data_IF_360639333294
#
_entry.id   IF_360639333294
#
_cell.length_a   1.000
_cell.length_b   1.000
_cell.length_c   1.000
_cell.angle_alpha   90.00
_cell.angle_beta   90.00
_cell.angle_gamma   90.00
#
_symmetry.space_group_name_H-M   'P 1'
#
loop_
_entity.id
_entity.type
_entity.pdbx_description
1 polymer ?
#
# COMPACT_ATOMS: atom_id res chain seq x y z
N UNK A 1 -12.53 -39.89 9.15
CA UNK A 1 -12.38 -38.60 10.38
C UNK A 1 -12.55 -37.78 9.50
N UNK A 2 -13.64 -36.44 9.94
CA UNK A 2 -13.49 -34.53 9.62
C UNK A 2 -12.15 -34.24 9.61
N UNK A 3 -11.34 -34.08 8.63
CA UNK A 3 -9.65 -33.39 9.03
C UNK A 3 -9.93 -32.18 9.01
N UNK A 4 -11.20 -31.52 9.07
CA UNK A 4 -11.80 -30.16 9.37
C UNK A 4 -11.67 -29.80 10.84
N UNK A 5 -10.65 -28.63 10.43
CA UNK A 5 -10.27 -27.85 12.37
C UNK A 5 -11.06 -26.97 12.29
N UNK A 6 -12.00 -26.10 11.38
CA UNK A 6 -12.99 -24.96 11.94
C UNK A 6 -14.34 -24.80 10.83
N UNK A 7 -14.87 -25.06 10.55
CA UNK A 7 -16.09 -24.47 9.99
C UNK A 7 -17.26 -23.04 10.52
N UNK A 8 -17.28 -22.42 9.71
CA UNK A 8 -18.72 -21.15 10.13
C UNK A 8 -19.62 -21.89 10.86
N UNK A 9 -20.46 -21.91 11.97
CA UNK A 9 -21.43 -22.22 12.89
C UNK A 9 -22.66 -22.21 11.60
N UNK A 10 -22.52 -20.92 11.06
CA UNK A 10 -23.74 -20.41 9.90
C UNK A 10 -23.07 -19.98 8.51
N UNK A 11 -23.03 -21.13 7.64
CA UNK A 11 -22.13 -20.63 6.74
C UNK A 11 -22.57 -19.90 5.35
N UNK A 12 -24.05 -20.14 5.67
CA UNK A 12 -25.01 -18.48 5.13
C UNK A 12 -25.00 -17.33 5.24
N UNK A 13 -24.28 -17.02 6.63
CA UNK A 13 -23.51 -15.78 6.80
C UNK A 13 -22.65 -15.28 6.41
N UNK A 14 -21.67 -16.26 5.70
CA UNK A 14 -20.40 -15.09 4.89
C UNK A 14 -20.54 -14.63 3.99
N UNK A 15 -19.32 -13.94 3.85
CA UNK A 15 -18.75 -13.15 2.68
C UNK A 15 -19.01 -14.38 1.74
N UNK A 16 -18.22 -15.26 1.78
CA UNK A 16 -18.26 -16.48 0.99
C UNK A 16 -19.33 -16.85 -0.05
N UNK A 17 -20.36 -17.22 1.29
CA UNK A 17 -21.52 -17.56 0.66
C UNK A 17 -22.52 -16.55 -0.06
N UNK A 18 -22.58 -15.17 0.04
CA UNK A 18 -23.12 -14.20 -0.15
C UNK A 18 -22.52 -14.06 -1.49
N UNK A 19 -20.89 -14.39 -1.67
CA UNK A 19 -20.71 -14.12 -3.62
C UNK A 19 -21.05 -14.93 -4.04
N UNK A 20 -21.49 -16.35 -3.32
CA UNK A 20 -21.50 -17.31 -3.95
C UNK A 20 -22.87 -16.94 -4.94
N UNK A 21 -24.03 -16.75 -4.34
CA UNK A 21 -25.12 -16.28 -4.12
C UNK A 21 -25.24 -15.27 -5.25
N UNK A 22 -24.70 -14.24 -5.22
CA UNK A 22 -24.46 -13.22 -6.08
C UNK A 22 -23.88 -13.83 -7.47
N UNK A 23 -23.13 -14.55 -7.33
CA UNK A 23 -22.21 -14.92 -8.67
C UNK A 23 -23.95 -16.12 -9.67
N UNK A 24 -24.31 -16.82 -8.36
CA UNK A 24 -25.17 -17.78 -9.08
C UNK A 24 -26.80 -17.10 -9.86
N UNK A 25 -26.83 -15.93 -8.87
CA UNK A 25 -27.78 -15.41 -9.85
C UNK A 25 -27.94 -14.81 -10.84
N UNK A 26 -26.18 -13.99 -11.28
CA UNK A 26 -25.51 -13.46 -12.00
C UNK A 26 -25.77 -13.95 -13.30
N UNK A 27 -24.88 -15.37 -13.37
CA UNK A 27 -24.63 -16.56 -13.73
C UNK A 27 -25.95 -17.49 -14.53
N UNK A 28 -27.41 -17.03 -13.91
CA UNK A 28 -28.25 -18.19 -13.73
C UNK A 28 -27.77 -19.40 -13.80
N UNK A 29 -26.94 -19.76 -12.88
CA UNK A 29 -26.06 -21.44 -12.56
C UNK A 29 -26.33 -21.25 -11.23
N UNK A 30 -26.41 -22.54 -10.22
CA UNK A 30 -26.96 -23.09 -9.29
C UNK A 30 -25.37 -23.33 -8.52
N UNK A 31 -24.65 -22.78 -7.57
CA UNK A 31 -23.70 -23.43 -6.78
C UNK A 31 -23.79 -23.69 -5.31
N UNK A 32 -23.86 -25.33 -5.19
CA UNK A 32 -24.12 -25.79 -3.99
C UNK A 32 -23.52 -25.74 -3.24
N UNK A 33 -21.87 -26.41 -3.98
CA UNK A 33 -20.45 -26.20 -2.63
C UNK A 33 -19.91 -25.13 -3.31
N UNK A 34 -18.70 -24.73 -2.62
CA UNK A 34 -17.52 -24.36 -2.56
C UNK A 34 -16.76 -25.06 -4.09
N UNK A 35 -16.77 -25.98 -3.83
CA UNK A 35 -15.68 -26.95 -5.19
C UNK A 35 -16.84 -26.16 -6.63
N UNK A 36 -17.82 -26.56 -6.14
CA UNK A 36 -18.39 -26.04 -7.90
C UNK A 36 -18.01 -24.76 -8.02
N UNK A 37 -18.33 -23.56 -7.28
CA UNK A 37 -17.85 -22.18 -7.34
C UNK A 37 -16.47 -22.07 -7.79
N UNK A 38 -15.10 -22.79 -7.11
CA UNK A 38 -13.85 -23.09 -7.61
C UNK A 38 -13.64 -23.86 -8.94
N UNK A 39 -14.29 -24.65 -9.18
CA UNK A 39 -14.81 -25.05 -10.64
C UNK A 39 -14.53 -24.07 -11.76
N UNK A 40 -16.06 -23.23 -11.56
CA UNK A 40 -16.18 -22.69 -12.09
C UNK A 40 -15.54 -21.47 -11.99
N UNK A 41 -14.89 -21.08 -11.24
CA UNK A 41 -13.72 -20.16 -11.10
C UNK A 41 -12.78 -19.88 -12.04
N UNK A 42 -12.06 -21.07 -12.14
CA UNK A 42 -10.63 -21.55 -12.75
C UNK A 42 -10.74 -21.70 -14.41
N UNK A 43 -12.30 -21.76 -14.80
CA UNK A 43 -12.90 -22.53 -16.11
C UNK A 43 -13.53 -21.40 -17.15
N UNK A 44 -13.70 -19.97 -15.87
CA UNK A 44 -14.46 -18.62 -15.92
C UNK A 44 -13.93 -17.54 -15.57
N UNK A 45 -12.44 -17.39 -15.63
CA UNK A 45 -11.60 -16.45 -14.66
C UNK A 45 -12.09 -15.15 -15.22
N UNK A 46 -12.32 -15.02 -16.44
CA UNK A 46 -13.00 -13.16 -16.64
C UNK A 46 -14.12 -13.17 -15.85
N UNK A 47 -15.28 -14.06 -16.30
CA UNK A 47 -16.40 -14.00 -15.43
C UNK A 47 -16.00 -13.52 -13.89
N UNK A 48 -15.57 -14.67 -13.37
CA UNK A 48 -15.18 -15.03 -11.72
C UNK A 48 -14.78 -13.41 -11.53
N UNK A 49 -13.44 -12.91 -12.35
CA UNK A 49 -12.71 -11.39 -11.93
C UNK A 49 -14.04 -9.94 -11.82
N UNK A 50 -14.45 -9.99 -13.02
CA UNK A 50 -15.84 -9.23 -12.94
C UNK A 50 -17.00 -9.55 -11.71
N UNK A 51 -17.26 -10.63 -11.63
CA UNK A 51 -18.35 -10.90 -10.54
C UNK A 51 -17.47 -10.34 -9.03
N UNK A 52 -16.29 -10.25 -8.51
CA UNK A 52 -15.83 -10.06 -7.84
C UNK A 52 -15.85 -8.31 -7.77
N UNK A 53 -15.39 -7.82 -8.61
CA UNK A 53 -15.41 -6.37 -8.85
C UNK A 53 -16.77 -5.64 -8.47
N UNK A 54 -17.94 -6.48 -9.63
CA UNK A 54 -19.26 -6.32 -9.16
C UNK A 54 -20.15 -6.31 -7.79
N UNK A 55 -19.42 -7.50 -6.89
CA UNK A 55 -20.12 -7.77 -5.52
C UNK A 55 -19.26 -6.69 -4.70
N UNK A 56 -17.78 -6.57 -4.85
CA UNK A 56 -17.12 -5.78 -4.18
C UNK A 56 -17.72 -3.83 -4.65
N UNK A 57 -18.39 -3.67 -5.20
CA UNK A 57 -19.38 -2.65 -6.40
C UNK A 57 -17.70 -1.75 -6.25
N UNK A 58 -16.95 -2.26 -6.89
CA UNK A 58 -16.18 -1.01 -7.43
C UNK A 58 -15.74 0.20 -7.70
N UNK A 59 -16.81 -0.02 -8.76
CA UNK A 59 -17.48 1.39 -9.37
C UNK A 59 -16.39 1.80 -10.33
N UNK A 60 -15.82 0.45 -11.34
CA UNK A 60 -14.92 1.25 -12.82
C UNK A 60 -15.77 1.95 -13.65
N UNK A 61 -15.60 3.12 -13.61
CA UNK A 61 -16.45 4.13 -14.55
C UNK A 61 -16.41 3.50 -15.78
N UNK A 62 -16.30 2.48 -16.49
CA UNK A 62 -15.71 2.48 -17.79
C UNK A 62 -16.77 1.39 -18.59
N UNK A 63 -17.10 1.84 -19.51
CA UNK A 63 -18.37 1.01 -20.48
C UNK A 63 -17.27 0.18 -21.15
N UNK A 64 -16.38 1.03 -21.64
CA UNK A 64 -15.63 -0.47 -22.49
C UNK A 64 -14.35 -0.66 -21.79
N UNK A 65 -13.78 -1.54 -21.18
CA UNK A 65 -13.13 -2.63 -20.68
C UNK A 65 -12.79 -3.88 -21.61
N UNK A 66 -11.19 -4.84 -21.42
CA UNK A 66 -11.10 -6.05 -21.29
C UNK A 66 -11.04 -6.27 -20.54
N UNK A 67 -11.17 -7.11 -19.71
CA UNK A 67 -11.40 -8.00 -18.53
C UNK A 67 -9.62 -8.55 -18.23
N UNK A 68 -9.58 -9.34 -19.18
CA UNK A 68 -8.45 -10.15 -19.44
C UNK A 68 -7.95 -10.22 -20.56
N UNK A 69 -7.00 -9.79 -21.44
CA UNK A 69 -6.04 -9.88 -22.26
C UNK A 69 -5.00 -10.89 -21.90
N UNK A 70 -5.25 -11.90 -22.82
CA UNK A 70 -4.41 -13.31 -22.40
C UNK A 70 -2.75 -13.06 -23.21
N UNK A 71 -1.68 -13.36 -22.48
CA UNK A 71 -0.37 -13.38 -23.34
C UNK A 71 0.13 -15.06 -23.21
N UNK A 72 1.17 -15.18 -23.44
CA UNK A 72 1.62 -16.66 -23.11
C UNK A 72 2.08 -16.99 -21.95
N UNK A 73 2.42 -15.48 -21.34
CA UNK A 73 2.96 -15.90 -19.55
C UNK A 73 2.37 -15.11 -18.80
N UNK A 74 2.27 -15.99 -18.18
CA UNK A 74 1.24 -15.05 -16.99
C UNK A 74 1.20 -13.76 -16.05
N UNK A 75 2.50 -13.32 -16.46
CA UNK A 75 3.38 -12.25 -15.89
C UNK A 75 3.11 -11.30 -17.07
N UNK A 76 2.19 -11.01 -17.94
CA UNK A 76 2.19 -10.55 -19.24
C UNK A 76 0.52 -10.16 -19.62
N UNK A 77 -0.01 -11.34 -18.55
CA UNK A 77 -1.16 -10.57 -18.31
C UNK A 77 -1.98 -9.57 -17.93
N UNK A 78 -2.42 -8.87 -18.96
CA UNK A 78 -3.35 -7.67 -18.57
C UNK A 78 -4.29 -7.61 -18.63
N UNK A 79 -4.91 -6.99 -16.87
CA UNK A 79 -6.50 -7.03 -16.13
C UNK A 79 -7.82 -5.84 -16.46
N UNK A 80 -8.43 -5.88 -16.53
CA UNK A 80 -9.03 -4.72 -16.46
C UNK A 80 -8.42 -3.75 -17.61
N UNK A 81 -8.26 -3.83 -18.62
CA UNK A 81 -7.36 -2.79 -19.77
C UNK A 81 -8.21 -1.84 -19.98
N UNK A 82 -8.20 -0.38 -19.95
CA UNK A 82 -9.18 0.32 -20.34
C UNK A 82 -9.63 0.95 -18.99
N UNK A 83 -10.27 0.62 -17.56
CA UNK A 83 -10.40 0.66 -16.24
C UNK A 83 -8.88 1.81 -15.84
N UNK A 84 -9.64 2.77 -15.52
CA UNK A 84 -9.17 3.54 -14.73
C UNK A 84 -9.49 4.48 -13.45
N UNK A 85 -8.55 4.14 -11.93
CA UNK A 85 -9.18 4.35 -10.64
C UNK A 85 -7.85 4.57 -9.95
N UNK A 86 -8.22 5.39 -8.44
CA UNK A 86 -6.90 5.40 -7.76
C UNK A 86 -7.52 4.43 -6.33
N UNK A 87 -6.46 3.73 -6.03
CA UNK A 87 -6.23 3.05 -5.21
C UNK A 87 -6.50 3.93 -3.77
N UNK A 88 -5.40 4.88 -3.34
CA UNK A 88 -5.46 5.48 -2.19
C UNK A 88 -7.27 6.18 -2.03
N UNK A 89 -7.71 6.44 -3.22
CA UNK A 89 -9.18 7.00 -3.00
C UNK A 89 -9.92 6.18 -3.03
N UNK A 90 -10.03 4.94 -3.46
CA UNK A 90 -11.06 3.39 -2.97
C UNK A 90 -10.97 3.73 -1.12
N UNK A 91 -9.43 3.30 -1.11
CA UNK A 91 -9.09 3.57 0.70
C UNK A 91 -9.85 4.54 1.78
N UNK A 92 -9.70 5.97 1.39
CA UNK A 92 -10.21 7.04 1.71
C UNK A 92 -11.50 7.30 1.39
N UNK A 93 -12.27 6.57 0.96
CA UNK A 93 -14.18 6.79 0.79
C UNK A 93 -14.85 6.71 1.70
N UNK A 94 -14.26 6.81 3.15
CA UNK A 94 -14.98 6.63 4.23
C UNK A 94 -14.09 8.08 4.90
N UNK A 95 -15.31 9.17 5.26
CA UNK A 95 -14.57 10.70 5.95
C UNK A 95 -15.95 10.95 7.45
N UNK A 96 -15.42 9.88 8.14
CA UNK A 96 -16.19 9.72 9.34
C UNK A 96 -15.56 9.67 10.31
N UNK A 97 -16.05 10.25 11.66
CA UNK A 97 -15.15 9.81 13.25
C UNK A 97 -14.80 8.48 13.67
N UNK A 98 -14.93 6.95 12.35
CA UNK A 98 -14.66 6.26 13.11
C UNK A 98 -13.45 5.81 12.89
N UNK A 99 -13.10 5.08 14.04
CA UNK A 99 -11.33 4.57 14.24
C UNK A 99 -10.99 4.53 12.63
N UNK A 100 -9.97 4.99 12.10
CA UNK A 100 -9.30 4.28 10.62
C UNK A 100 -7.83 3.46 11.41
N UNK A 101 -7.14 4.20 12.05
CA UNK A 101 -5.65 4.12 12.68
C UNK A 101 -6.10 3.82 13.85
N UNK A 102 -4.96 2.87 14.36
CA UNK A 102 -5.04 2.56 15.61
C UNK A 102 -3.57 1.75 15.95
N UNK A 103 -2.68 2.29 16.42
CA UNK A 103 -1.22 2.37 16.63
C UNK A 103 -1.04 1.89 17.95
N UNK A 104 -0.37 0.93 18.79
CA UNK A 104 -0.26 0.55 19.78
C UNK A 104 1.93 0.20 20.21
N UNK A 105 2.22 1.42 20.97
CA UNK A 105 3.67 1.33 20.95
C UNK A 105 4.11 -0.12 21.74
N UNK A 106 5.36 -0.04 22.08
CA UNK A 106 6.36 -1.03 23.18
C UNK A 106 5.51 -0.95 24.63
N UNK A 107 5.04 0.61 24.90
CA UNK A 107 4.92 0.42 26.54
C UNK A 107 3.23 0.51 26.60
N UNK A 108 2.57 0.01 25.30
CA UNK A 108 0.69 0.01 25.64
C UNK A 108 -0.14 1.06 25.51
N UNK A 109 0.82 2.17 24.68
CA UNK A 109 0.31 3.48 24.61
C UNK A 109 -0.65 3.15 23.00
N UNK A 110 -1.86 3.46 23.39
CA UNK A 110 -2.56 3.72 22.37
C UNK A 110 -3.24 5.10 21.31
N UNK A 111 -2.50 5.78 20.84
CA UNK A 111 -3.10 6.67 19.69
C UNK A 111 -4.11 5.84 18.53
N UNK A 112 -4.96 6.87 18.58
CA UNK A 112 -6.43 6.64 17.43
C UNK A 112 -6.15 7.36 16.21
N UNK A 113 -6.14 7.48 14.89
CA UNK A 113 -7.23 8.47 13.84
C UNK A 113 -8.34 8.21 13.37
N UNK A 114 -9.32 8.87 13.22
CA UNK A 114 -10.54 8.68 12.96
C UNK A 114 -9.90 8.70 11.14
N UNK A 115 -11.01 8.33 10.06
CA UNK A 115 -11.14 8.61 8.79
C UNK A 115 -10.81 9.88 8.21
N UNK A 116 -11.86 10.89 8.86
CA UNK A 116 -11.88 11.88 8.83
C UNK A 116 -10.16 12.90 9.00
N UNK A 117 -9.62 12.61 10.45
CA UNK A 117 -8.20 13.11 10.50
C UNK A 117 -7.16 12.14 9.61
N UNK A 118 -7.23 10.69 9.24
CA UNK A 118 -6.53 10.60 8.30
C UNK A 118 -6.71 11.06 6.61
N UNK A 119 -7.68 11.07 6.31
CA UNK A 119 -7.88 11.84 4.93
C UNK A 119 -7.31 13.42 4.99
N UNK A 120 -7.40 14.14 6.05
CA UNK A 120 -6.75 15.65 6.58
C UNK A 120 -5.11 15.31 6.52
N UNK A 121 -5.01 14.78 7.05
CA UNK A 121 -3.41 14.26 7.47
C UNK A 121 -2.57 13.28 5.95
N UNK A 122 -3.24 12.89 5.26
CA UNK A 122 -3.08 12.35 3.52
C UNK A 122 -2.99 13.71 2.50
N UNK A 123 -4.09 14.59 3.01
CA UNK A 123 -4.18 15.83 2.31
C UNK A 123 -3.06 16.63 1.98
N UNK A 124 -2.59 16.95 3.59
CA UNK A 124 -1.43 17.37 3.26
C UNK A 124 0.01 16.72 3.27
N UNK A 125 0.20 15.88 3.53
CA UNK A 125 1.27 14.86 2.37
C UNK A 125 1.37 15.43 1.37
N UNK A 126 0.18 14.49 0.83
CA UNK A 126 0.15 15.10 -0.64
C UNK A 126 0.65 16.34 -1.33
N UNK A 127 0.38 17.90 -0.49
CA UNK A 127 0.64 18.71 -1.10
C UNK A 127 2.13 19.02 -0.66
N UNK A 128 2.95 18.25 0.33
CA UNK A 128 3.89 18.40 0.55
C UNK A 128 4.76 17.38 -0.62
N UNK A 129 4.08 16.43 -1.41
CA UNK A 129 4.57 16.08 -2.19
C UNK A 129 5.01 16.60 -3.75
N UNK A 130 3.51 17.13 -3.95
CA UNK A 130 3.85 18.05 -4.84
C UNK A 130 4.19 19.18 -4.79
N UNK A 131 4.40 19.61 -3.81
CA UNK A 131 5.56 20.83 -3.66
C UNK A 131 6.97 20.78 -4.26
N UNK A 132 7.40 19.22 -4.01
CA UNK A 132 8.82 18.39 -3.92
C UNK A 132 8.28 17.66 -5.52
N UNK A 133 7.23 18.38 -6.60
CA UNK A 133 7.23 17.98 -7.95
C UNK A 133 7.38 16.39 -7.85
N UNK A 134 6.87 15.11 -6.92
CA UNK A 134 6.56 14.20 -7.12
C UNK A 134 5.23 13.84 -7.87
N UNK A 135 5.08 13.24 -9.30
CA UNK A 135 4.15 12.57 -10.14
C UNK A 135 4.16 11.32 -10.39
N UNK A 136 3.16 10.60 -11.40
CA UNK A 136 2.83 9.21 -11.49
C UNK A 136 4.44 8.56 -11.84
N UNK A 137 4.81 8.01 -11.09
CA UNK A 137 6.14 6.66 -11.62
C UNK A 137 6.85 7.24 -10.85
N UNK A 138 7.16 8.41 -10.22
CA UNK A 138 8.24 8.37 -9.25
C UNK A 138 8.48 7.87 -8.02
N UNK A 139 9.86 7.33 -7.24
CA UNK A 139 9.65 6.18 -6.41
C UNK A 139 9.77 6.64 -5.18
N UNK A 140 8.66 6.43 -4.00
CA UNK A 140 8.81 7.00 -3.09
C UNK A 140 9.12 6.10 -1.78
N UNK A 141 10.59 5.94 -0.96
CA UNK A 141 10.77 5.19 0.21
C UNK A 141 10.77 5.76 1.28
N UNK A 142 10.58 4.47 2.33
CA UNK A 142 10.73 4.79 3.59
C UNK A 142 11.76 3.65 4.02
N UNK A 143 12.15 4.07 5.38
CA UNK A 143 12.84 2.83 6.72
C UNK A 143 12.19 3.98 8.01
N UNK A 144 10.94 2.92 8.04
CA UNK A 144 9.82 3.86 8.99
C UNK A 144 9.42 2.29 9.95
N UNK A 145 9.07 2.46 10.52
CA UNK A 145 8.29 1.72 11.36
C UNK A 145 6.63 1.68 11.60
N UNK A 146 5.99 0.58 11.94
CA UNK A 146 4.11 0.79 11.23
C UNK A 146 3.73 2.23 12.41
N UNK A 147 4.11 3.03 11.93
CA UNK A 147 3.34 4.34 12.72
C UNK A 147 2.57 4.97 11.85
N UNK A 148 1.19 5.83 12.35
CA UNK A 148 0.65 6.42 11.28
C UNK A 148 0.77 7.20 10.03
N UNK A 149 2.44 7.98 10.18
CA UNK A 149 2.72 8.68 9.36
C UNK A 149 3.35 7.66 8.23
N UNK A 150 3.55 6.45 8.33
CA UNK A 150 4.44 5.44 7.66
C UNK A 150 2.78 5.18 6.35
N UNK A 151 1.95 5.27 6.99
CA UNK A 151 -0.03 4.35 5.89
C UNK A 151 0.11 6.08 5.68
N UNK A 152 -0.32 7.23 5.92
CA UNK A 152 -0.06 8.64 5.47
C UNK A 152 0.59 8.85 4.11
N UNK A 153 2.43 8.10 4.30
CA UNK A 153 3.18 8.24 2.91
C UNK A 153 2.75 7.84 2.70
N UNK A 154 2.61 6.59 2.31
CA UNK A 154 2.01 5.46 1.75
C UNK A 154 0.79 5.73 0.61
N UNK A 155 -0.09 6.29 1.05
CA UNK A 155 -1.70 6.68 0.83
C UNK A 155 -1.51 7.81 -0.10
N UNK A 156 -0.33 8.60 0.49
CA UNK A 156 -0.26 10.09 -0.53
C UNK A 156 0.58 9.88 -1.45
N UNK A 157 1.28 9.07 -1.54
CA UNK A 157 2.28 8.75 -2.86
C UNK A 157 1.67 7.92 -3.83
N UNK A 158 0.61 6.70 -3.15
CA UNK A 158 -0.25 6.29 -4.20
C UNK A 158 -1.67 6.92 -4.91
N UNK A 159 -1.67 7.91 -3.84
CA UNK A 159 -2.54 9.26 -4.28
C UNK A 159 -2.39 10.00 -5.77
N UNK A 160 -1.00 10.15 -5.88
CA UNK A 160 -0.29 11.06 -7.11
C UNK A 160 0.02 9.84 -8.02
N UNK A 161 -0.01 8.12 -7.68
CA UNK A 161 0.91 7.41 -8.46
C UNK A 161 1.73 7.16 -8.57
N UNK A 162 2.65 7.86 -7.46
CA UNK A 162 3.93 7.79 -6.84
C UNK A 162 4.23 6.03 -6.73
N UNK A 163 5.23 5.40 -6.91
CA UNK A 163 5.68 3.74 -6.56
C UNK A 163 5.99 4.15 -5.50
N UNK A 164 5.39 3.00 -4.08
CA UNK A 164 5.88 3.29 -2.39
C UNK A 164 6.86 2.03 -2.42
N UNK A 165 7.57 2.28 -1.39
CA UNK A 165 8.37 0.77 -1.10
C UNK A 165 8.97 1.13 0.18
N UNK A 166 8.98 0.29 1.18
CA UNK A 166 9.28 0.48 2.69
C UNK A 166 9.94 -0.53 2.67
N UNK A 167 11.02 -0.38 3.93
CA UNK A 167 11.37 -1.50 4.75
C UNK A 167 11.54 -1.19 6.52
N UNK A 168 11.36 -1.68 7.52
CA UNK A 168 11.85 -2.00 8.75
C UNK A 168 12.80 -0.90 8.93
N UNK A 169 12.52 0.02 10.25
CA UNK A 169 14.13 0.68 11.02
C UNK A 169 15.19 -0.60 11.55
N UNK A 170 14.41 -1.69 11.82
CA UNK A 170 14.96 -2.76 12.50
C UNK A 170 16.70 -3.08 11.42
N UNK A 171 16.24 -3.08 10.05
CA UNK A 171 17.11 -3.48 9.35
C UNK A 171 18.56 -2.74 8.92
N UNK A 172 19.95 -3.18 9.24
CA UNK A 172 21.20 -2.66 9.03
C UNK A 172 21.06 -1.90 7.65
N UNK A 173 22.03 -0.61 7.69
CA UNK A 173 22.40 0.37 6.85
C UNK A 173 22.48 -0.95 5.29
N UNK A 174 23.13 -1.27 5.18
CA UNK A 174 23.87 -1.93 4.24
C UNK A 174 22.17 -2.43 3.69
N UNK A 175 21.38 -3.80 4.21
CA UNK A 175 20.31 -4.43 4.07
C UNK A 175 19.10 -3.60 3.53
N UNK A 176 19.11 -2.22 3.90
CA UNK A 176 18.18 -1.03 3.31
C UNK A 176 18.54 -0.52 2.24
N UNK A 177 19.86 -0.43 1.96
CA UNK A 177 20.21 0.19 0.65
C UNK A 177 20.24 -0.95 -0.17
N UNK A 178 20.51 -1.93 0.01
CA UNK A 178 20.42 -3.13 -0.77
C UNK A 178 18.68 -3.52 -1.54
N UNK A 179 18.03 -2.90 -0.74
CA UNK A 179 16.67 -2.82 -0.79
C UNK A 179 15.84 -1.17 -1.86
N UNK A 180 16.23 -0.65 -1.18
CA UNK A 180 15.97 0.91 -1.13
C UNK A 180 16.48 1.42 -2.40
N UNK A 181 17.84 1.30 -2.21
CA UNK A 181 19.01 1.65 -3.71
C UNK A 181 18.47 1.12 -4.85
N UNK A 182 17.57 -0.23 -4.80
CA UNK A 182 17.62 -0.68 -6.25
C UNK A 182 16.46 0.11 -7.30
N UNK A 183 15.58 1.33 -6.05
CA UNK A 183 14.63 1.98 -6.87
C UNK A 183 14.65 3.20 -6.76
N UNK A 184 15.76 3.29 -6.37
CA UNK A 184 16.13 4.94 -7.63
C UNK A 184 15.31 6.13 -6.70
N UNK A 185 14.70 5.69 -5.80
CA UNK A 185 13.56 6.68 -5.00
C UNK A 185 14.21 8.14 -4.96
N UNK A 186 13.49 9.47 -5.72
CA UNK A 186 13.40 10.85 -4.97
C UNK A 186 13.61 11.43 -3.37
N UNK A 187 12.43 10.81 -2.67
CA UNK A 187 11.96 10.75 -1.64
C UNK A 187 12.37 9.59 -0.65
N UNK A 188 12.73 9.72 0.69
CA UNK A 188 12.61 8.65 1.51
C UNK A 188 12.36 9.50 2.67
N UNK A 189 11.50 8.38 3.50
CA UNK A 189 10.94 8.79 4.79
C UNK A 189 11.51 8.00 5.85
N UNK A 190 11.99 8.46 6.96
CA UNK A 190 12.82 7.94 7.86
C UNK A 190 12.28 8.63 9.59
N UNK A 191 12.58 7.36 10.00
CA UNK A 191 12.30 7.85 11.52
C UNK A 191 13.62 8.29 11.85
N UNK A 192 13.20 9.01 13.26
CA UNK A 192 14.38 9.36 14.46
C UNK A 192 15.01 8.13 14.55
N UNK A 193 14.54 7.50 14.84
CA UNK A 193 14.68 6.17 15.59
C UNK A 193 13.38 5.24 15.46
N UNK A 194 13.74 3.92 16.65
CA UNK A 194 13.21 2.97 17.02
C UNK A 194 12.83 2.50 18.34
N UNK A 195 12.17 1.94 18.97
CA UNK A 195 12.40 1.30 20.30
C UNK A 195 12.29 -0.56 20.15
N UNK A 196 13.26 -0.92 20.86
CA UNK A 196 13.18 -2.27 20.56
C UNK A 196 13.63 -2.60 22.09
N UNK A 197 12.58 -4.00 22.79
CA UNK A 197 12.85 -4.07 24.11
C UNK A 197 13.22 -3.12 25.25
N UNK A 198 12.66 -2.51 25.17
CA UNK A 198 12.65 -1.21 25.69
C UNK A 198 13.85 -0.29 25.71
N UNK A 199 14.75 -0.39 24.53
CA UNK A 199 15.81 -0.04 24.41
C UNK A 199 15.88 1.47 23.49
N UNK A 200 16.17 2.40 22.95
CA UNK A 200 15.96 3.68 22.06
C UNK A 200 16.91 3.13 21.07
N UNK A 201 17.07 3.48 19.72
CA UNK A 201 18.01 2.85 18.91
C UNK A 201 18.13 4.45 18.09
N UNK A 202 18.79 5.16 18.02
CA UNK A 202 18.91 5.85 16.97
C UNK A 202 19.18 5.67 15.55
N UNK A 203 18.49 6.53 14.39
CA UNK A 203 18.58 5.97 12.82
C UNK A 203 19.37 6.93 12.48
N UNK A 204 20.15 7.94 13.01
CA UNK A 204 20.97 9.13 12.30
C UNK A 204 22.01 8.05 10.89
N UNK A 205 22.99 7.57 11.95
CA UNK A 205 23.97 6.65 10.86
C UNK A 205 23.52 5.91 9.82
N UNK A 206 22.12 5.07 9.66
CA UNK A 206 21.47 4.69 9.21
C UNK A 206 20.93 5.91 7.81
N UNK A 207 20.05 6.66 7.87
CA UNK A 207 19.85 7.57 7.02
C UNK A 207 21.07 8.33 6.49
N UNK A 208 22.12 8.81 7.25
CA UNK A 208 23.71 9.22 6.28
C UNK A 208 23.97 8.68 5.57
N UNK A 209 23.67 7.06 5.67
CA UNK A 209 24.99 6.20 4.77
C UNK A 209 23.42 6.00 3.46
N UNK A 210 22.68 6.03 3.87
CA UNK A 210 21.37 5.68 2.42
C UNK A 210 21.38 7.29 1.82
N UNK A 211 21.58 8.50 3.03
CA UNK A 211 21.52 10.06 2.07
C UNK A 211 22.84 10.01 1.14
N UNK A 212 23.18 9.78 1.27
CA UNK A 212 25.10 9.60 0.70
C UNK A 212 25.01 8.87 -0.56
N UNK A 213 24.60 7.57 -0.02
CA UNK A 213 24.69 6.49 -1.55
C UNK A 213 23.77 6.67 -2.45
N UNK A 214 22.43 6.91 -2.12
CA UNK A 214 21.79 6.98 -3.08
C UNK A 214 21.34 8.44 -3.59
N UNK A 215 22.34 8.48 -4.32
CA UNK A 215 22.13 9.83 -5.50
C UNK A 215 21.23 10.54 -5.93
N UNK A 216 20.04 9.92 -6.42
CA UNK A 216 18.40 9.78 -6.40
C UNK A 216 17.47 11.19 -6.07
N UNK A 217 18.15 11.13 -4.32
CA UNK A 217 17.03 11.41 -3.29
C UNK A 217 17.27 12.91 -3.46
N UNK A 218 16.15 13.23 -3.91
CA UNK A 218 15.68 14.99 -3.72
C UNK A 218 15.36 15.79 -2.56
N UNK A 219 15.16 14.61 -1.53
CA UNK A 219 14.85 15.24 -0.01
C UNK A 219 14.70 13.75 0.91
N UNK A 220 15.23 13.90 1.94
CA UNK A 220 14.55 12.95 3.42
C UNK A 220 13.84 13.29 4.13
N UNK A 221 12.85 12.89 4.86
CA UNK A 221 11.68 13.49 5.22
C UNK A 221 11.99 12.58 7.19
N UNK A 222 12.38 13.65 7.85
CA UNK A 222 12.75 12.70 9.27
C UNK A 222 11.21 12.37 10.06
N UNK A 223 10.86 11.49 10.05
CA UNK A 223 9.37 11.60 10.98
C UNK A 223 9.64 11.20 12.65
N UNK A 224 8.94 12.00 13.61
CA UNK A 224 8.74 11.70 14.82
C UNK A 224 8.79 10.46 15.08
N UNK A 225 9.08 9.48 15.79
CA UNK A 225 8.79 8.34 16.55
C UNK A 225 9.62 7.67 17.82
N UNK A 226 10.81 8.21 18.46
CA UNK A 226 11.09 7.95 19.55
C UNK A 226 11.20 9.10 20.37
N UNK A 227 11.03 10.26 19.48
CA UNK A 227 11.13 11.95 19.76
C UNK A 227 12.56 12.27 19.85
N UNK A 228 13.70 11.78 19.34
CA UNK A 228 14.92 12.26 19.56
C UNK A 228 14.99 13.31 18.38
N UNK A 229 16.00 14.49 18.78
CA UNK A 229 16.10 15.71 17.47
C UNK A 229 17.48 14.90 17.30
N UNK A 230 17.73 14.97 16.27
CA UNK A 230 18.71 14.45 15.16
C UNK A 230 19.34 15.40 15.21
N UNK A 231 20.55 15.61 14.91
CA UNK A 231 21.50 16.85 14.17
C UNK A 231 21.49 16.47 13.09
N UNK A 232 20.70 17.12 11.89
CA UNK A 232 20.76 16.85 10.47
C UNK A 232 21.39 18.06 9.78
N UNK A 233 22.34 18.79 10.48
CA UNK A 233 23.07 20.08 9.86
C UNK A 233 23.86 19.14 8.86
N UNK A 234 23.98 18.13 8.90
CA UNK A 234 25.54 17.53 7.88
C UNK A 234 24.89 16.76 6.45
N UNK A 235 22.86 16.74 6.59
CA UNK A 235 21.94 16.24 5.63
C UNK A 235 21.46 17.18 4.78
N UNK A 236 22.27 17.92 4.00
CA UNK A 236 20.87 19.40 3.38
C UNK A 236 19.96 19.27 2.66
N UNK A 237 19.09 17.66 2.39
CA UNK A 237 18.57 17.81 1.88
C UNK A 237 17.62 17.08 2.31
N UNK A 238 17.70 16.95 3.81
CA UNK A 238 16.88 16.75 4.96
C UNK A 238 15.71 17.64 5.90
N UNK A 239 14.30 16.94 6.24
CA UNK A 239 13.68 18.19 6.74
C UNK A 239 13.13 17.08 7.67
N UNK A 240 11.74 17.55 8.66
CA UNK A 240 11.20 17.28 9.63
C UNK A 240 9.89 17.13 8.91
N UNK A 241 9.43 15.90 9.45
CA UNK A 241 8.11 15.78 8.86
C UNK A 241 6.90 16.75 9.09
N UNK A 242 7.09 18.05 10.15
CA UNK A 242 6.04 19.23 10.21
C UNK A 242 6.45 19.72 9.43
N UNK A 243 7.76 20.00 8.84
CA UNK A 243 8.31 21.43 7.85
C UNK A 243 8.04 20.59 6.04
N UNK A 244 7.79 19.76 6.49
CA UNK A 244 7.39 19.02 5.07
C UNK A 244 5.72 18.33 4.85
N UNK A 245 5.05 18.59 5.46
CA UNK A 245 3.55 18.63 5.37
C UNK A 245 3.39 20.20 4.97
N UNK A 246 2.24 20.01 4.11
CA UNK A 246 1.86 21.75 3.71
C UNK A 246 0.08 21.23 4.07
N UNK A 247 -0.23 22.95 4.22
CA UNK A 247 -1.62 22.71 4.72
C UNK A 247 -2.38 22.53 3.43
N UNK A 248 -3.76 21.70 3.59
CA UNK A 248 -4.65 21.41 2.59
C UNK A 248 -5.62 20.38 3.46
N UNK A 249 -6.93 20.49 2.79
CA UNK A 249 -7.73 20.01 3.15
C UNK A 249 -8.60 18.87 2.86
N UNK A 250 -8.39 18.54 1.15
CA UNK A 250 -8.68 17.94 0.49
C UNK A 250 -7.26 17.06 -0.20
N UNK A 251 -7.80 15.71 -0.33
CA UNK A 251 -6.60 15.04 -1.28
C UNK A 251 -7.32 15.15 -2.56
N UNK A 252 -6.41 15.01 -3.44
CA UNK A 252 -5.85 15.29 -4.90
C UNK A 252 -5.66 13.79 -5.22
N UNK A 253 -6.67 12.76 -6.32
CA UNK A 253 -6.34 11.94 -6.38
C UNK A 253 -6.03 11.42 -8.54
N UNK A 254 -4.77 11.18 -8.76
CA UNK A 254 -4.54 10.80 -10.25
C UNK A 254 -5.40 9.47 -10.52
N UNK A 255 -6.36 9.44 -11.80
CA UNK A 255 -6.66 8.50 -12.08
C UNK A 255 -5.43 7.65 -13.05
N UNK A 256 -5.79 6.30 -12.72
CA UNK A 256 -4.54 5.49 -13.35
C UNK A 256 -5.38 4.31 -13.63
N UNK A 257 -4.32 3.73 -14.76
CA UNK A 257 -4.81 2.24 -15.29
C UNK A 257 -4.56 0.94 -14.28
N UNK A 258 -5.47 0.43 -14.11
CA UNK A 258 -5.85 -1.07 -13.13
C UNK A 258 -4.42 -1.39 -13.09
N UNK A 259 -3.62 -1.61 -13.98
CA UNK A 259 -2.19 -2.19 -13.79
C UNK A 259 -1.01 -1.48 -13.18
N UNK A 260 -1.49 -0.10 -13.05
CA UNK A 260 -0.34 0.57 -12.50
C UNK A 260 0.10 0.56 -11.38
N UNK A 261 1.75 0.10 -11.49
CA UNK A 261 2.60 -0.49 -10.09
C UNK A 261 2.14 1.05 -9.14
N UNK A 262 2.01 0.01 -8.06
CA UNK A 262 1.54 0.60 -6.77
C UNK A 262 2.52 0.36 -5.79
N UNK A 263 3.29 -0.43 -5.35
CA UNK A 263 4.58 -0.59 -4.40
C UNK A 263 5.34 -2.18 -4.83
N UNK A 264 6.35 -1.54 -4.24
CA UNK A 264 7.41 -3.03 -4.44
C UNK A 264 8.05 -3.44 -3.09
N UNK A 265 7.86 -4.86 -3.26
CA UNK A 265 7.84 -5.50 -2.01
C UNK A 265 9.30 -6.46 -2.10
N UNK A 266 9.74 -6.77 -1.45
CA UNK A 266 11.02 -7.36 -1.57
C UNK A 266 10.99 -9.23 -1.05
N UNK A 267 11.63 -10.02 -1.95
CA UNK A 267 11.85 -11.48 -1.38
C UNK A 267 13.21 -11.64 -0.92
N UNK A 268 13.38 -12.47 0.10
CA UNK A 268 14.72 -12.92 0.38
C UNK A 268 15.16 -14.20 -0.92
N UNK A 269 15.86 -13.29 -1.71
CA UNK A 269 16.22 -14.79 -2.06
C UNK A 269 17.20 -15.51 -2.00
N UNK A 270 17.29 -17.16 -2.58
CA UNK A 270 18.48 -17.82 -1.35
C UNK A 270 19.59 -17.59 -1.85
N UNK A 271 19.87 -16.62 -2.81
CA UNK A 271 21.17 -16.17 -3.12
C UNK A 271 21.34 -14.90 -3.62
N UNK A 272 22.29 -13.84 -3.11
CA UNK A 272 22.26 -12.42 -3.62
C UNK A 272 21.18 -11.45 -3.12
N UNK A 273 21.47 -10.51 -3.81
CA UNK A 273 20.42 -9.15 -3.67
C UNK A 273 19.30 -9.36 -3.70
N UNK A 274 17.99 -8.80 -2.51
CA UNK A 274 16.72 -9.21 -2.16
C UNK A 274 16.01 -8.53 -3.48
N UNK A 275 15.10 -9.31 -4.11
CA UNK A 275 14.41 -9.53 -5.58
C UNK A 275 13.40 -8.29 -5.27
N UNK A 276 13.23 -7.54 -6.24
CA UNK A 276 12.27 -6.10 -6.00
C UNK A 276 10.87 -7.65 -6.82
N UNK A 277 9.55 -7.21 -6.25
CA UNK A 277 8.61 -7.73 -6.65
C UNK A 277 7.35 -6.69 -6.40
N UNK A 278 7.23 -6.17 -8.14
CA UNK A 278 6.07 -5.05 -8.04
C UNK A 278 4.86 -5.20 -8.34
N UNK A 279 4.13 -4.50 -7.74
CA UNK A 279 2.60 -4.89 -7.51
C UNK A 279 1.37 -3.73 -8.06
N UNK A 280 0.77 -4.26 -8.43
CA UNK A 280 -0.39 -3.42 -9.34
C UNK A 280 -1.19 -2.86 -9.07
N UNK A 281 -1.93 -1.93 -9.04
CA UNK A 281 -2.58 -1.24 -8.05
C UNK A 281 -3.58 -2.18 -7.53
N UNK A 282 -4.70 -2.13 -8.89
CA UNK A 282 -6.27 -2.98 -9.35
C UNK A 282 -5.88 -4.53 -8.37
N UNK A 283 -4.95 -5.77 -8.98
CA UNK A 283 -4.99 -6.30 -8.24
C UNK A 283 -4.87 -6.27 -6.61
N UNK A 284 -4.22 -5.23 -6.16
CA UNK A 284 -3.96 -5.57 -4.81
C UNK A 284 -5.33 -4.56 -4.59
N UNK A 285 -5.51 -4.05 -5.00
CA UNK A 285 -7.29 -3.40 -4.18
C UNK A 285 -8.10 -4.66 -4.10
N UNK A 286 -8.73 -5.73 -4.90
CA UNK A 286 -9.15 -6.95 -4.89
C UNK A 286 -8.93 -7.70 -3.90
N UNK A 287 -7.40 -7.58 -3.57
CA UNK A 287 -6.90 -8.50 -2.85
C UNK A 287 -7.03 -7.82 -1.42
N UNK A 288 -7.43 -7.02 -1.29
CA UNK A 288 -7.73 -6.08 0.02
C UNK A 288 -9.10 -6.53 0.50
N UNK A 289 -10.12 -6.41 -0.28
CA UNK A 289 -11.83 -6.57 -0.67
C UNK A 289 -12.11 -7.78 -0.10
N UNK A 290 -11.02 -9.07 -0.76
CA UNK A 290 -11.63 -10.08 -0.67
C UNK A 290 -11.27 -10.60 0.42
#
# INVERSE_FOLDING_TARGET
MDDRLWEPQNPQKTRMWQFMQSVSQDQGQKFDSYQDLYHWSINNPESFWENICLFFNLGFDSQDYEILNKYPQMIDAQWFKGVHFNFAQKLLSRKDNHPALISINEHGEKQSLSYKELHHRVAQCIAGLKNLGITSGDRVAALMPNTAQTIIAMLASSALGAIWSSCSPDFGAEAALDRLGQLEPKILFCCDGHQYQGKKHSALDKISILHETISSLERVVICPNINEVLDISQLPKACYWNEFILPATECSFTALPFNHPLYVLFSSGTTGRPKCIMHGAGGTLIQHLK
#
